data_IF_513259510909
#
_entry.id   IF_513259510909
#
_cell.length_a   1.000
_cell.length_b   1.000
_cell.length_c   1.000
_cell.angle_alpha   90.00
_cell.angle_beta   90.00
_cell.angle_gamma   90.00
#
_symmetry.space_group_name_H-M   'P 1'
#
loop_
_entity.id
_entity.type
_entity.pdbx_description
1 polymer ?
#
# COMPACT_ATOMS: atom_id res chain seq x y z
N UNK A 1 14.44 -30.21 -12.38
CA UNK A 1 15.97 -29.42 -12.54
C UNK A 1 16.37 -28.26 -11.53
N UNK A 2 17.57 -29.29 -11.10
CA UNK A 2 18.59 -28.38 -9.79
C UNK A 2 19.42 -26.96 -10.16
N UNK A 3 19.38 -26.61 -9.13
CA UNK A 3 19.68 -25.21 -9.17
C UNK A 3 21.24 -24.85 -9.54
N UNK A 4 21.89 -25.97 -9.49
CA UNK A 4 23.45 -26.49 -9.30
C UNK A 4 23.04 -26.94 -10.63
N UNK A 5 22.87 -26.94 -11.86
CA UNK A 5 22.72 -27.63 -12.84
C UNK A 5 22.98 -26.32 -13.83
N UNK A 6 22.39 -25.13 -13.29
CA UNK A 6 22.15 -23.87 -14.22
C UNK A 6 23.49 -22.59 -13.55
N UNK A 7 23.99 -23.24 -12.79
CA UNK A 7 25.25 -22.26 -12.42
C UNK A 7 26.08 -23.57 -13.30
N UNK A 8 26.22 -23.80 -14.04
CA UNK A 8 26.93 -24.85 -14.82
C UNK A 8 26.97 -24.29 -16.18
N UNK A 9 26.02 -23.52 -16.51
CA UNK A 9 25.64 -22.98 -18.01
C UNK A 9 26.19 -21.71 -18.24
N UNK A 10 27.14 -21.82 -17.19
CA UNK A 10 27.67 -19.85 -17.31
C UNK A 10 26.23 -18.62 -17.05
N UNK A 11 25.46 -19.21 -16.65
CA UNK A 11 24.24 -17.99 -16.25
C UNK A 11 24.21 -17.49 -15.04
N UNK A 12 24.78 -16.23 -14.94
CA UNK A 12 24.72 -15.32 -13.72
C UNK A 12 23.64 -15.18 -13.21
N UNK A 13 22.56 -15.90 -12.64
CA UNK A 13 21.54 -15.94 -11.84
C UNK A 13 21.57 -15.34 -10.99
N UNK A 14 22.27 -14.53 -10.10
CA UNK A 14 22.49 -13.68 -8.76
C UNK A 14 22.74 -12.51 -9.27
N UNK A 15 23.22 -12.13 -10.56
CA UNK A 15 23.31 -11.05 -11.57
C UNK A 15 22.09 -9.81 -11.31
N UNK A 16 20.58 -9.82 -10.67
CA UNK A 16 19.72 -9.45 -10.54
C UNK A 16 19.26 -8.80 -9.27
N UNK A 17 20.14 -9.61 -8.18
CA UNK A 17 20.85 -9.36 -7.30
C UNK A 17 21.47 -8.04 -6.42
N UNK A 18 22.38 -8.27 -7.19
CA UNK A 18 23.24 -7.48 -7.07
C UNK A 18 22.91 -5.63 -7.14
N UNK A 19 21.78 -5.77 -7.87
CA UNK A 19 21.29 -4.34 -7.99
C UNK A 19 20.25 -3.78 -6.19
N UNK A 20 20.91 -2.37 -5.98
CA UNK A 20 20.39 -1.85 -4.73
C UNK A 20 18.85 -1.84 -4.95
N UNK A 21 18.05 -1.58 -4.14
CA UNK A 21 16.60 -1.15 -4.19
C UNK A 21 16.72 0.64 -4.58
N UNK A 22 15.68 0.55 -5.70
CA UNK A 22 15.33 2.00 -5.75
C UNK A 22 15.00 2.58 -4.53
N UNK A 23 15.34 4.14 -4.82
CA UNK A 23 15.03 5.00 -4.06
C UNK A 23 13.38 5.00 -3.29
N UNK A 24 12.76 5.06 -4.62
CA UNK A 24 11.37 5.06 -4.50
C UNK A 24 10.65 4.14 -3.35
N UNK A 25 11.19 2.96 -4.02
CA UNK A 25 10.81 1.19 -3.08
C UNK A 25 10.89 1.65 -1.25
N UNK A 26 12.16 2.85 -1.35
CA UNK A 26 12.60 2.42 0.50
C UNK A 26 11.57 3.77 0.67
N UNK A 27 11.29 5.19 -0.43
CA UNK A 27 10.73 5.66 0.36
C UNK A 27 9.18 5.35 0.54
N UNK A 28 8.74 4.68 -0.42
CA UNK A 28 7.22 3.66 -0.55
C UNK A 28 6.92 3.21 0.88
N UNK A 29 8.18 2.24 1.10
CA UNK A 29 8.26 1.18 2.85
C UNK A 29 8.11 2.20 3.63
N UNK A 30 8.62 3.65 3.62
CA UNK A 30 8.64 4.24 5.03
C UNK A 30 7.20 5.35 5.13
N UNK A 31 6.98 5.37 3.86
CA UNK A 31 5.28 6.26 4.48
C UNK A 31 4.55 4.96 4.66
N UNK A 32 4.62 3.17 3.89
CA UNK A 32 3.38 2.36 4.45
C UNK A 32 4.16 2.24 5.80
N UNK A 33 4.78 2.12 6.44
CA UNK A 33 5.46 1.55 7.41
C UNK A 33 4.69 2.98 8.46
N UNK A 34 5.16 4.09 8.71
CA UNK A 34 5.15 5.06 9.47
C UNK A 34 2.95 5.25 9.73
N UNK A 35 2.53 5.09 8.25
CA UNK A 35 0.95 4.82 8.40
C UNK A 35 0.10 3.67 8.83
N UNK A 36 0.96 2.81 8.69
CA UNK A 36 0.53 1.47 9.25
C UNK A 36 0.52 1.25 11.17
N UNK A 37 1.90 1.86 11.48
CA UNK A 37 2.27 2.15 12.53
C UNK A 37 1.40 3.31 13.33
N UNK A 38 0.71 4.18 12.81
CA UNK A 38 -0.44 5.07 13.27
C UNK A 38 -1.60 4.48 13.11
N UNK A 39 -2.01 3.43 12.54
CA UNK A 39 -3.14 2.65 12.50
C UNK A 39 -4.46 2.42 13.53
N UNK A 40 -3.53 2.08 14.45
CA UNK A 40 -4.06 2.04 16.22
C UNK A 40 -4.41 3.57 16.77
N UNK A 41 -4.30 4.59 16.11
CA UNK A 41 -5.05 5.82 16.49
C UNK A 41 -5.93 6.22 15.22
N UNK A 42 -5.12 6.24 14.06
CA UNK A 42 -6.16 6.97 13.01
C UNK A 42 -7.54 5.79 12.88
N UNK A 43 -7.41 4.31 13.16
CA UNK A 43 -8.84 3.50 13.12
C UNK A 43 -8.88 3.38 11.39
N UNK A 44 -9.73 2.02 10.99
CA UNK A 44 -9.01 1.26 10.06
C UNK A 44 -9.68 2.16 8.29
N UNK A 45 -10.60 2.55 8.59
CA UNK A 45 -11.20 3.93 7.50
C UNK A 45 -10.03 4.73 7.21
N UNK A 46 -9.69 5.86 8.06
CA UNK A 46 -8.69 6.56 7.84
C UNK A 46 -7.44 6.37 7.37
N UNK A 47 -6.88 4.51 7.73
CA UNK A 47 -6.17 4.30 7.35
C UNK A 47 -5.41 3.96 5.89
N UNK A 48 -6.79 3.69 5.68
CA UNK A 48 -7.30 3.01 3.79
C UNK A 48 -7.49 4.32 2.81
N UNK A 49 -7.70 5.29 3.08
CA UNK A 49 -7.75 6.62 3.35
C UNK A 49 -6.45 6.96 2.62
N UNK A 50 -5.73 7.13 3.77
CA UNK A 50 -4.67 8.28 4.18
C UNK A 50 -2.95 7.11 3.28
N UNK A 51 -3.58 5.89 3.16
CA UNK A 51 -2.49 4.87 2.07
C UNK A 51 -3.22 5.54 0.58
N UNK A 52 -4.06 5.58 0.45
CA UNK A 52 -4.65 5.30 -0.85
C UNK A 52 -4.52 6.76 -1.49
N UNK A 53 -4.13 7.64 -0.87
CA UNK A 53 -3.75 9.23 -0.86
C UNK A 53 -2.27 8.76 -1.04
N UNK A 54 -1.24 9.07 0.14
CA UNK A 54 0.15 9.01 0.24
C UNK A 54 0.61 8.19 -0.92
N UNK A 55 0.22 6.91 -1.00
CA UNK A 55 0.95 6.32 -2.43
C UNK A 55 1.26 6.33 -3.84
N UNK A 56 -0.15 7.11 -4.42
CA UNK A 56 0.00 7.51 -5.80
C UNK A 56 0.00 9.26 -5.53
N UNK A 57 0.07 9.71 -4.88
CA UNK A 57 0.79 11.41 -4.46
C UNK A 57 2.75 11.07 -4.67
N UNK A 58 2.89 10.17 -3.56
CA UNK A 58 4.33 10.07 -3.62
C UNK A 58 5.37 9.27 -4.68
N UNK A 59 4.61 8.45 -5.54
CA UNK A 59 4.51 8.12 -6.90
C UNK A 59 4.61 9.12 -8.16
N UNK A 60 3.89 9.94 -7.59
CA UNK A 60 4.05 11.66 -8.84
C UNK A 60 3.10 11.30 -10.08
N UNK A 61 1.90 10.49 -9.52
CA UNK A 61 1.13 10.01 -10.70
C UNK A 61 0.55 11.65 -11.14
N UNK A 62 0.67 12.09 -12.01
CA UNK A 62 0.12 12.98 -12.73
C UNK A 62 -1.16 13.39 -13.44
N UNK A 63 -1.91 12.42 -13.31
CA UNK A 63 -3.20 11.75 -14.26
C UNK A 63 -4.22 12.05 -13.19
N UNK A 64 -4.32 13.57 -13.06
CA UNK A 64 -5.27 14.24 -12.03
C UNK A 64 -6.70 13.17 -11.99
N UNK A 65 -7.30 13.46 -12.88
CA UNK A 65 -8.59 12.54 -13.04
C UNK A 65 -8.71 11.11 -12.85
N UNK A 66 -7.64 10.19 -13.10
CA UNK A 66 -7.66 8.90 -13.00
C UNK A 66 -7.16 8.66 -11.36
N UNK A 67 -6.14 9.77 -10.60
CA UNK A 67 -5.95 9.66 -9.73
C UNK A 67 -7.30 9.58 -8.68
N UNK A 68 -8.09 11.02 -8.62
CA UNK A 68 -9.60 11.10 -7.73
C UNK A 68 -9.94 10.15 -7.72
N UNK A 69 -10.50 9.30 -9.32
CA UNK A 69 -11.47 8.47 -9.34
C UNK A 69 -11.01 7.45 -7.92
N UNK A 70 -9.50 7.33 -8.20
CA UNK A 70 -9.22 5.84 -7.30
C UNK A 70 -8.55 6.36 -5.82
N UNK A 71 -8.70 7.38 -5.46
CA UNK A 71 -8.64 7.79 -4.62
C UNK A 71 -9.69 8.04 -3.49
N UNK A 72 -10.96 8.25 -4.23
CA UNK A 72 -11.95 7.81 -4.06
C UNK A 72 -12.85 6.27 -3.92
N UNK A 73 -12.82 5.78 -5.50
CA UNK A 73 -13.43 4.46 -5.58
C UNK A 73 -12.67 3.33 -5.04
N UNK A 74 -11.36 3.28 -4.31
CA UNK A 74 -10.77 2.58 -4.03
C UNK A 74 -11.09 2.33 -2.69
N UNK A 75 -10.88 3.50 -1.90
CA UNK A 75 -10.88 3.33 -0.19
C UNK A 75 -12.96 3.31 -0.18
N UNK A 76 -13.95 3.59 -0.68
CA UNK A 76 -15.36 3.16 -0.53
C UNK A 76 -15.61 1.63 -1.03
N UNK A 77 -15.14 1.14 -2.61
CA UNK A 77 -14.82 -0.52 -2.37
C UNK A 77 -14.54 -1.15 -1.36
N UNK A 78 -13.50 -0.92 -1.02
CA UNK A 78 -12.60 -1.79 0.41
C UNK A 78 -13.31 -1.57 1.91
N UNK A 79 -14.15 -0.63 1.57
CA UNK A 79 -15.15 -0.16 2.83
C UNK A 79 -16.69 -0.91 2.65
N UNK A 80 -16.87 -0.77 1.61
CA UNK A 80 -18.27 -1.51 1.10
C UNK A 80 -18.07 -3.29 1.11
N UNK A 81 -16.86 -3.45 1.00
CA UNK A 81 -16.32 -5.32 0.67
C UNK A 81 -15.99 -5.66 2.28
N UNK A 82 -15.79 -4.92 2.70
CA UNK A 82 -15.54 -5.57 4.36
C UNK A 82 -16.81 -5.37 4.68
N UNK A 83 -17.67 -4.13 4.94
CA UNK A 83 -18.63 -4.04 5.88
C UNK A 83 -19.52 -4.69 5.26
N UNK A 84 -20.21 -4.86 3.92
CA UNK A 84 -20.90 -5.44 3.69
C UNK A 84 -21.39 -7.08 2.95
N UNK A 85 -19.96 -6.91 2.72
CA UNK A 85 -19.89 -8.47 1.97
C UNK A 85 -19.52 -9.43 2.93
N UNK A 86 -18.64 -8.96 4.00
CA UNK A 86 -17.82 -9.70 4.93
C UNK A 86 -18.44 -10.06 6.08
N UNK A 87 -19.14 -8.58 6.51
CA UNK A 87 -19.89 -8.56 7.72
C UNK A 87 -18.29 -7.96 8.58
N UNK A 88 -17.59 -7.58 8.49
CA UNK A 88 -16.61 -6.65 9.51
C UNK A 88 -16.52 -5.73 9.50
N UNK A 89 -17.01 -5.12 11.09
CA UNK A 89 -16.63 -3.80 11.07
C UNK A 89 -15.36 -3.48 11.61
N UNK A 90 -15.16 -2.19 10.93
CA UNK A 90 -14.09 -1.65 11.25
C UNK A 90 -13.86 -0.63 12.41
N UNK A 91 -13.31 -0.92 13.17
CA UNK A 91 -13.11 0.79 14.17
C UNK A 91 -12.80 1.69 13.51
N UNK A 92 -13.47 2.82 14.37
CA UNK A 92 -13.22 3.95 13.82
C UNK A 92 -12.52 4.87 14.04
N UNK A 93 -11.75 4.62 15.10
CA UNK A 93 -10.45 4.95 15.93
C UNK A 93 -10.79 7.00 16.01
N UNK A 94 -9.90 7.82 15.10
CA UNK A 94 -10.55 8.93 14.97
C UNK A 94 -11.38 9.68 14.46
N UNK A 95 -12.22 8.76 14.18
CA UNK A 95 -13.35 8.69 13.22
C UNK A 95 -14.47 8.97 14.55
N UNK A 96 -14.42 8.56 15.68
CA UNK A 96 -14.92 8.22 16.99
C UNK A 96 -15.19 9.46 17.54
N UNK A 97 -14.15 10.87 17.26
CA UNK A 97 -13.81 11.79 18.26
C UNK A 97 -14.09 13.14 17.65
N UNK A 98 -14.76 12.76 15.85
CA UNK A 98 -15.52 14.08 15.44
C UNK A 98 -16.79 13.44 15.44
N UNK A 99 -17.46 12.52 15.61
CA UNK A 99 -18.71 12.39 15.68
C UNK A 99 -19.45 12.45 16.51
N UNK A 100 -18.56 12.79 18.13
CA UNK A 100 -19.22 13.24 19.02
C UNK A 100 -19.02 14.47 19.65
#
# INVERSE_FOLDING_TARGET
MSIIFLKKSGKDIDSSRKKPVEISTIGTMVILSAIIASSQILGAALTIIAVSISLPIYWGERRLKVLISYIIGFPLFVIVLFNVILGVHFEPGLLDLIQN
#
